data_IF_356779471042
#
_entry.id   IF_356779471042
#
_cell.length_a   1.000
_cell.length_b   1.000
_cell.length_c   1.000
_cell.angle_alpha   90.00
_cell.angle_beta   90.00
_cell.angle_gamma   90.00
#
_symmetry.space_group_name_H-M   'P 1'
#
loop_
_entity.id
_entity.type
_entity.pdbx_description
1 polymer ?
#
# COMPACT_ATOMS: atom_id res chain seq x y z
N UNK A 1 -18.05 12.95 4.96
CA UNK A 1 -18.74 11.16 4.55
C UNK A 1 -20.08 12.05 4.12
N UNK A 2 -20.14 11.29 2.67
CA UNK A 2 -21.51 11.45 1.63
C UNK A 2 -22.45 10.43 2.70
N UNK A 3 -23.69 10.80 3.38
CA UNK A 3 -24.90 10.21 3.71
C UNK A 3 -25.75 10.23 2.35
N UNK A 4 -26.26 8.38 2.44
CA UNK A 4 -26.86 7.76 1.19
C UNK A 4 -28.34 7.45 1.75
N UNK A 5 -29.49 7.60 1.15
CA UNK A 5 -30.51 6.95 1.65
C UNK A 5 -30.49 5.35 0.87
N UNK A 6 -30.80 4.50 1.66
CA UNK A 6 -30.47 3.25 1.73
C UNK A 6 -32.18 2.63 0.23
N UNK A 7 -31.32 2.01 -0.81
CA UNK A 7 -32.38 1.57 -1.86
C UNK A 7 -32.35 0.02 -1.94
N UNK A 8 -33.35 -0.76 -1.60
CA UNK A 8 -33.42 -2.34 -1.51
C UNK A 8 -33.62 -2.82 -2.63
N UNK A 9 -32.52 -3.53 -2.94
CA UNK A 9 -32.67 -4.54 -4.16
C UNK A 9 -33.03 -6.32 -3.92
N UNK A 10 -34.39 -6.73 -4.63
CA UNK A 10 -34.34 -7.97 -4.61
C UNK A 10 -33.46 -8.78 -4.82
N UNK A 11 -32.82 -9.78 -4.07
CA UNK A 11 -31.65 -10.51 -4.62
C UNK A 11 -32.55 -12.05 -4.58
N UNK A 12 -32.14 -12.79 -5.55
CA UNK A 12 -32.49 -13.94 -6.18
C UNK A 12 -31.31 -15.14 -6.17
N UNK A 13 -31.26 -14.87 -3.94
CA UNK A 13 -29.76 -15.68 -3.49
C UNK A 13 -30.74 -15.96 -1.94
N UNK A 14 -30.31 -17.17 -1.69
CA UNK A 14 -31.25 -18.00 -0.38
C UNK A 14 -30.36 -17.40 0.71
N UNK A 15 -29.10 -17.90 0.31
CA UNK A 15 -28.20 -17.37 1.66
C UNK A 15 -28.75 -15.45 2.37
N UNK A 16 -28.90 -14.62 0.80
CA UNK A 16 -28.31 -13.43 1.25
C UNK A 16 -30.03 -12.28 1.16
N UNK A 17 -31.05 -12.95 0.86
CA UNK A 17 -32.37 -12.75 0.26
C UNK A 17 -33.29 -12.53 2.02
N UNK A 18 -33.51 -11.29 2.02
CA UNK A 18 -34.32 -11.28 3.21
C UNK A 18 -33.62 -10.25 4.45
N UNK A 19 -32.44 -9.87 4.08
CA UNK A 19 -31.35 -9.36 4.80
C UNK A 19 -31.83 -7.37 4.86
N UNK A 20 -31.93 -7.02 4.92
CA UNK A 20 -31.99 -5.56 4.80
C UNK A 20 -30.83 -4.88 4.68
N UNK A 21 -29.92 -5.45 5.17
CA UNK A 21 -28.15 -4.85 5.24
C UNK A 21 -27.39 -5.45 4.33
N UNK A 22 -28.52 -6.47 3.25
CA UNK A 22 -27.03 -6.81 2.14
C UNK A 22 -28.12 -6.35 0.94
N UNK A 23 -29.47 -6.04 1.10
CA UNK A 23 -30.55 -6.13 -0.19
C UNK A 23 -29.75 -4.42 -0.40
N UNK A 24 -29.46 -3.65 0.76
CA UNK A 24 -29.25 -2.07 0.39
C UNK A 24 -27.54 -2.35 -0.02
N UNK A 25 -26.92 -2.91 0.01
CA UNK A 25 -25.64 -2.90 -0.62
C UNK A 25 -25.64 -2.83 -2.60
N UNK A 26 -24.64 -2.01 -3.07
CA UNK A 26 -24.48 -2.03 -4.59
C UNK A 26 -24.69 -3.38 -5.19
N UNK A 27 -25.29 -3.49 -5.96
CA UNK A 27 -24.99 -4.94 -7.20
C UNK A 27 -23.69 -5.04 -7.45
N UNK A 28 -23.18 -6.22 -7.69
CA UNK A 28 -21.97 -6.44 -8.78
C UNK A 28 -22.17 -6.02 -9.82
N UNK A 29 -20.86 -5.00 -10.12
CA UNK A 29 -20.82 -4.69 -11.58
C UNK A 29 -20.45 -5.27 -12.66
N UNK A 30 -20.33 -5.61 -13.84
CA UNK A 30 -19.96 -6.28 -14.43
C UNK A 30 -18.33 -5.63 -14.86
N UNK A 31 -17.63 -6.25 -15.23
CA UNK A 31 -15.87 -6.38 -15.41
C UNK A 31 -15.86 -4.86 -16.22
N UNK A 32 -16.29 -4.70 -17.21
CA UNK A 32 -16.56 -3.56 -18.00
C UNK A 32 -17.05 -2.19 -17.39
N UNK A 33 -17.98 -2.17 -16.46
CA UNK A 33 -18.88 -1.45 -15.98
C UNK A 33 -17.75 -0.92 -14.36
N UNK A 34 -17.43 -2.04 -14.27
CA UNK A 34 -16.28 -1.31 -12.78
C UNK A 34 -14.82 -1.17 -13.69
N UNK A 35 -14.32 -0.88 -14.64
CA UNK A 35 -12.79 -0.45 -14.98
C UNK A 35 -13.68 0.85 -15.74
N UNK A 36 -14.97 1.34 -16.34
CA UNK A 36 -15.51 2.42 -16.02
C UNK A 36 -15.23 3.42 -14.93
N UNK A 37 -15.89 2.52 -13.83
CA UNK A 37 -16.25 3.58 -12.57
C UNK A 37 -15.08 4.09 -11.68
N UNK A 38 -13.81 3.16 -11.80
CA UNK A 38 -12.67 3.24 -11.44
C UNK A 38 -11.78 4.01 -11.68
N UNK A 39 -11.73 4.07 -13.08
CA UNK A 39 -10.48 4.69 -13.96
C UNK A 39 -10.45 6.16 -14.04
N UNK A 40 -9.40 6.75 -13.05
CA UNK A 40 -9.30 7.77 -12.91
C UNK A 40 -7.97 8.48 -13.80
N UNK A 41 -7.80 8.89 -14.79
CA UNK A 41 -6.57 9.24 -15.76
C UNK A 41 -6.19 10.52 -15.39
N UNK A 42 -5.34 11.23 -15.11
CA UNK A 42 -4.96 12.31 -15.55
C UNK A 42 -4.42 12.95 -16.42
N UNK A 43 -4.76 13.94 -17.96
CA UNK A 43 -4.89 14.05 -19.20
C UNK A 43 -3.85 15.19 -19.64
N UNK A 44 -3.39 15.03 -20.18
CA UNK A 44 -2.39 16.67 -20.62
C UNK A 44 -3.41 17.66 -20.74
N UNK A 45 -3.31 18.81 -20.47
CA UNK A 45 -3.80 19.75 -20.99
C UNK A 45 -4.25 20.27 -22.42
N UNK A 46 -5.13 20.29 -22.75
CA UNK A 46 -5.38 21.04 -24.10
C UNK A 46 -4.22 21.80 -24.60
N UNK A 47 -4.12 23.08 -23.91
CA UNK A 47 -3.57 24.44 -23.74
C UNK A 47 -2.90 24.33 -23.04
N UNK A 48 -1.55 23.15 -23.25
CA UNK A 48 -0.08 23.29 -22.37
C UNK A 48 0.42 24.39 -22.87
N UNK A 49 0.59 24.76 -24.47
CA UNK A 49 1.56 25.73 -24.49
C UNK A 49 1.07 27.39 -23.73
N UNK A 50 -0.04 27.27 -23.41
CA UNK A 50 -0.72 28.75 -22.74
C UNK A 50 -0.38 28.64 -21.09
N UNK A 51 0.62 27.86 -20.63
CA UNK A 51 0.70 27.89 -19.56
C UNK A 51 2.07 27.95 -19.05
N UNK A 52 2.59 29.03 -18.47
CA UNK A 52 3.77 28.98 -17.76
C UNK A 52 4.36 27.65 -17.26
N UNK A 53 6.18 27.99 -17.12
CA UNK A 53 6.94 26.57 -16.43
C UNK A 53 6.16 26.49 -15.14
N UNK A 54 6.34 27.46 -14.60
CA UNK A 54 5.75 26.96 -13.05
C UNK A 54 4.33 26.37 -12.86
N UNK A 55 3.08 26.43 -13.56
CA UNK A 55 2.17 25.71 -13.66
C UNK A 55 2.00 24.34 -14.48
N UNK A 56 2.93 24.26 -15.29
CA UNK A 56 3.32 23.14 -15.95
C UNK A 56 3.83 22.03 -14.74
N UNK A 57 4.98 22.33 -13.67
CA UNK A 57 5.72 21.65 -12.74
C UNK A 57 4.92 21.67 -11.76
N UNK A 58 3.49 21.96 -11.39
CA UNK A 58 2.14 21.82 -10.63
C UNK A 58 1.22 21.27 -10.87
N UNK A 59 1.28 20.63 -12.73
CA UNK A 59 0.70 19.83 -13.59
C UNK A 59 1.08 18.68 -12.90
N UNK A 60 3.03 18.67 -13.41
CA UNK A 60 3.36 17.34 -13.88
C UNK A 60 3.03 16.29 -12.34
N UNK A 61 2.72 16.78 -11.16
CA UNK A 61 2.37 16.34 -9.76
C UNK A 61 1.31 15.68 -10.26
N UNK A 62 0.64 15.75 -10.58
CA UNK A 62 -0.86 15.51 -11.14
C UNK A 62 -1.14 13.98 -11.47
N UNK A 63 -0.15 13.45 -11.99
CA UNK A 63 -0.20 12.05 -12.85
C UNK A 63 0.22 11.23 -10.98
N UNK A 64 0.52 11.69 -10.28
CA UNK A 64 0.40 10.92 -9.02
C UNK A 64 -0.43 10.40 -8.37
N UNK A 65 -1.64 11.28 -8.84
CA UNK A 65 -2.86 11.29 -8.37
C UNK A 65 -3.82 9.70 -9.41
N UNK A 66 -3.37 9.53 -10.38
CA UNK A 66 -4.39 8.99 -11.20
C UNK A 66 -4.60 6.86 -10.87
N UNK A 67 -5.64 6.78 -11.13
CA UNK A 67 -5.96 5.34 -11.17
C UNK A 67 -5.80 4.97 -12.34
N UNK A 68 -5.06 3.98 -12.41
CA UNK A 68 -4.80 3.21 -13.78
C UNK A 68 -5.46 1.83 -13.09
N UNK A 69 -6.40 0.98 -13.38
CA UNK A 69 -6.71 0.00 -12.70
C UNK A 69 -5.95 -1.26 -13.66
N UNK A 70 -5.12 -1.87 -12.92
CA UNK A 70 -4.98 -3.31 -13.50
C UNK A 70 -5.58 -4.61 -12.99
N UNK A 71 -5.53 -5.67 -14.06
CA UNK A 71 -6.04 -6.97 -14.07
C UNK A 71 -6.56 -7.13 -12.48
N UNK A 72 -5.68 -7.26 -11.67
CA UNK A 72 -5.84 -7.25 -10.29
C UNK A 72 -7.23 -6.66 -9.30
N UNK A 73 -7.81 -5.65 -10.15
CA UNK A 73 -8.71 -4.62 -9.41
C UNK A 73 -10.24 -4.93 -9.55
N UNK A 74 -10.20 -5.95 -10.24
CA UNK A 74 -11.69 -6.44 -10.16
C UNK A 74 -11.43 -7.43 -9.52
N UNK A 75 -11.02 -8.81 -9.53
CA UNK A 75 -11.02 -9.57 -8.53
C UNK A 75 -11.05 -9.38 -7.33
N UNK A 76 -9.80 -8.34 -6.34
CA UNK A 76 -10.20 -7.41 -5.64
C UNK A 76 -11.49 -6.75 -4.81
N UNK A 77 -12.22 -6.29 -5.84
CA UNK A 77 -13.33 -5.62 -6.22
C UNK A 77 -14.48 -6.68 -5.11
N UNK A 78 -14.39 -7.66 -5.92
CA UNK A 78 -15.19 -9.32 -6.26
C UNK A 78 -14.77 -9.67 -4.74
N UNK A 79 -13.57 -9.91 -4.32
CA UNK A 79 -13.48 -10.01 -3.03
C UNK A 79 -14.37 -9.71 -2.19
N UNK A 80 -14.04 -8.43 -1.57
CA UNK A 80 -14.23 -7.28 -1.08
C UNK A 80 -15.65 -7.24 -0.86
N UNK A 81 -16.06 -6.92 -2.16
CA UNK A 81 -17.85 -6.87 -1.82
C UNK A 81 -18.65 -7.96 -1.28
N UNK A 82 -18.14 -9.25 -1.84
CA UNK A 82 -18.70 -10.59 -1.23
C UNK A 82 -18.24 -10.66 0.11
N UNK A 83 -17.25 -10.43 1.03
CA UNK A 83 -16.59 -10.28 2.31
C UNK A 83 -17.61 -9.44 3.19
N UNK A 84 -18.06 -8.00 2.67
CA UNK A 84 -19.36 -7.67 3.23
C UNK A 84 -20.06 -8.14 3.60
N UNK A 85 -20.83 -8.65 1.84
CA UNK A 85 -22.10 -9.71 2.26
C UNK A 85 -22.11 -10.38 2.88
N UNK A 86 -20.60 -11.23 2.94
CA UNK A 86 -20.59 -12.81 4.05
C UNK A 86 -20.77 -12.20 5.74
N UNK A 87 -20.72 -11.15 5.63
CA UNK A 87 -20.45 -10.72 7.24
C UNK A 87 -21.52 -10.43 7.42
N UNK A 88 -22.76 -9.99 6.92
CA UNK A 88 -24.09 -9.64 7.23
C UNK A 88 -25.31 -10.89 7.21
N UNK A 89 -24.99 -12.03 6.25
CA UNK A 89 -25.41 -13.23 6.80
C UNK A 89 -25.71 -13.73 7.80
N UNK A 90 -24.94 -13.60 9.08
CA UNK A 90 -25.19 -13.79 10.10
C UNK A 90 -25.97 -12.66 11.38
N UNK A 91 -25.55 -11.77 10.49
CA UNK A 91 -26.39 -10.70 11.29
C UNK A 91 -27.15 -9.91 10.95
N UNK A 92 -28.31 -10.49 10.53
CA UNK A 92 -29.37 -10.04 9.88
C UNK A 92 -30.69 -9.18 11.41
N UNK A 93 -30.61 -7.83 11.12
CA UNK A 93 -31.13 -7.37 12.39
C UNK A 93 -32.71 -7.34 12.46
N UNK A 94 -32.87 -8.42 11.48
CA UNK A 94 -34.67 -8.84 11.43
C UNK A 94 -35.09 -10.04 12.31
N UNK A 95 -33.93 -10.73 12.35
CA UNK A 95 -33.87 -12.22 13.67
C UNK A 95 -33.51 -11.60 14.75
N UNK A 96 -34.37 -12.41 15.26
CA UNK A 96 -34.38 -12.79 16.70
C UNK A 96 -33.23 -13.09 17.45
N UNK A 97 -32.36 -13.92 16.72
CA UNK A 97 -30.66 -14.07 16.69
C UNK A 97 -30.23 -13.26 17.03
N UNK A 98 -29.98 -12.19 16.05
CA UNK A 98 -29.05 -11.04 16.34
C UNK A 98 -29.26 -10.13 17.69
N UNK A 99 -30.59 -10.30 17.71
CA UNK A 99 -30.62 -9.16 19.13
C UNK A 99 -30.23 -9.92 20.59
N UNK A 100 -30.62 -11.00 20.30
CA UNK A 100 -29.48 -12.24 21.51
C UNK A 100 -28.09 -12.77 21.85
N UNK A 101 -27.80 -12.28 20.69
CA UNK A 101 -26.47 -12.21 20.09
C UNK A 101 -25.86 -10.81 20.78
N UNK A 102 -26.16 -9.78 20.19
CA UNK A 102 -26.06 -8.58 20.71
C UNK A 102 -25.94 -8.03 22.38
N UNK A 103 -27.21 -8.76 22.53
CA UNK A 103 -27.46 -8.68 24.38
C UNK A 103 -25.80 -9.32 24.83
N UNK A 104 -26.11 -10.70 24.55
CA UNK A 104 -24.77 -11.60 25.22
C UNK A 104 -23.74 -11.05 25.05
N UNK A 105 -23.24 -10.45 24.10
CA UNK A 105 -21.89 -9.58 23.64
C UNK A 105 -21.99 -8.56 25.14
N UNK A 106 -23.13 -7.66 24.57
CA UNK A 106 -23.09 -6.27 25.80
C UNK A 106 -23.01 -6.60 27.35
N UNK A 107 -23.58 -7.83 28.26
CA UNK A 107 -23.94 -8.18 29.43
C UNK A 107 -22.59 -9.44 29.59
N UNK A 108 -21.84 -9.34 28.45
CA UNK A 108 -20.51 -10.55 28.62
C UNK A 108 -20.45 -11.96 29.07
N UNK A 109 -21.74 -12.26 28.42
CA UNK A 109 -22.04 -14.03 28.67
C UNK A 109 -22.57 -14.39 27.20
N UNK A 110 -21.35 -13.67 26.09
CA UNK A 110 -21.21 -14.74 25.16
C UNK A 110 -20.24 -15.61 25.45
N UNK A 111 -20.75 -16.63 24.27
CA UNK A 111 -19.91 -18.02 24.40
C UNK A 111 -19.29 -18.52 22.66
N UNK A 112 -17.88 -18.80 22.81
CA UNK A 112 -17.29 -18.88 21.93
C UNK A 112 -18.03 -19.41 20.97
N UNK A 113 -18.66 -19.21 19.69
CA UNK A 113 -19.26 -19.95 18.17
C UNK A 113 -18.62 -20.79 17.64
N UNK A 114 -19.00 -21.56 16.38
CA UNK A 114 -18.43 -21.97 15.39
C UNK A 114 -18.41 -20.56 14.55
N UNK A 115 -19.03 -19.90 14.35
CA UNK A 115 -19.49 -18.80 13.69
C UNK A 115 -18.46 -17.62 13.24
N UNK A 116 -17.22 -17.50 12.69
CA UNK A 116 -16.31 -16.89 12.41
C UNK A 116 -16.91 -15.74 11.07
N UNK A 117 -16.47 -14.39 11.07
CA UNK A 117 -16.43 -13.35 10.04
C UNK A 117 -15.48 -13.66 9.05
N UNK A 118 -15.28 -13.48 7.78
CA UNK A 118 -14.44 -13.75 6.90
C UNK A 118 -13.19 -12.73 7.24
N UNK A 119 -11.91 -12.98 7.48
CA UNK A 119 -10.73 -12.61 7.19
C UNK A 119 -9.82 -12.11 6.26
N UNK A 120 -9.06 -11.01 5.54
CA UNK A 120 -8.71 -11.19 4.17
C UNK A 120 -7.07 -10.16 4.51
N UNK A 121 -5.98 -10.68 4.15
CA UNK A 121 -4.75 -10.17 4.05
C UNK A 121 -3.87 -9.62 3.21
N UNK A 122 -4.60 -8.34 2.66
CA UNK A 122 -3.85 -8.12 1.56
C UNK A 122 -2.33 -7.51 1.71
N UNK A 123 -1.43 -8.13 1.50
CA UNK A 123 0.40 -7.52 1.42
C UNK A 123 0.61 -7.65 0.20
N UNK A 124 1.40 -6.93 0.03
CA UNK A 124 2.85 -6.65 -1.13
C UNK A 124 3.73 -5.47 -1.16
N UNK A 125 4.60 -5.32 -1.94
CA UNK A 125 5.37 -4.07 -2.25
C UNK A 125 4.59 -2.82 -1.81
N UNK A 126 5.60 -2.01 -1.08
CA UNK A 126 5.24 -0.64 -1.17
C UNK A 126 5.19 -0.22 -2.44
N UNK A 127 4.54 0.82 -2.67
CA UNK A 127 4.29 1.52 -4.09
C UNK A 127 3.40 0.88 -4.78
N UNK A 128 2.68 0.04 -4.99
CA UNK A 128 2.13 -0.88 -5.34
C UNK A 128 0.46 -0.86 -6.03
N UNK A 129 0.19 0.21 -5.38
CA UNK A 129 -1.37 1.07 -5.46
C UNK A 129 -2.46 0.15 -4.71
N UNK A 130 -1.96 -0.58 -3.39
CA UNK A 130 -2.91 -1.45 -2.40
C UNK A 130 -4.04 -0.54 -2.20
N UNK A 131 -3.44 0.40 -1.61
CA UNK A 131 -4.14 1.80 -1.08
C UNK A 131 -5.38 2.10 -1.80
N UNK A 132 -4.61 2.73 -2.98
CA UNK A 132 -5.15 2.65 -4.29
C UNK A 132 -6.50 2.28 -4.51
N UNK A 133 -6.34 0.72 -5.24
CA UNK A 133 -7.22 0.23 -5.51
C UNK A 133 -8.33 -0.06 -4.34
N UNK A 134 -7.83 -0.32 -3.41
CA UNK A 134 -8.97 -0.38 -2.33
C UNK A 134 -9.79 0.86 -2.20
N UNK A 135 -9.62 2.06 -2.10
CA UNK A 135 -10.16 3.76 -1.91
C UNK A 135 -11.26 3.56 -3.00
N UNK A 136 -10.91 2.74 -4.38
CA UNK A 136 -11.35 3.25 -5.47
C UNK A 136 -12.40 1.98 -5.54
N UNK A 137 -12.57 1.53 -4.91
CA UNK A 137 -13.41 0.00 -4.80
C UNK A 137 -14.21 0.49 -3.98
N UNK A 138 -14.00 0.65 -2.40
CA UNK A 138 -14.52 1.78 -1.41
C UNK A 138 -15.66 3.16 -2.10
N UNK A 139 -14.89 3.38 -3.06
CA UNK A 139 -15.80 4.68 -3.66
C UNK A 139 -17.46 4.54 -4.48
N UNK A 140 -16.95 2.64 -4.76
CA UNK A 140 -18.08 2.31 -5.74
C UNK A 140 -19.26 1.66 -4.18
N UNK A 141 -18.79 2.07 -2.38
CA UNK A 141 -19.76 1.35 -1.61
C UNK A 141 -20.16 2.56 -0.95
N UNK A 142 -21.45 3.05 -0.85
CA UNK A 142 -21.94 4.16 -0.03
C UNK A 142 -21.04 3.91 1.61
N UNK A 143 -20.13 4.70 2.54
CA UNK A 143 -19.91 4.35 3.51
C UNK A 143 -20.75 4.42 4.58
N UNK A 144 -22.12 4.94 4.60
CA UNK A 144 -22.89 5.20 5.34
C UNK A 144 -23.99 5.19 4.49
N UNK A 145 -24.95 4.89 5.55
CA UNK A 145 -26.58 4.23 4.46
C UNK A 145 -27.48 4.80 5.76
N UNK A 146 -28.58 6.15 5.40
CA UNK A 146 -29.59 5.93 5.98
C UNK A 146 -30.71 4.89 5.13
N UNK A 147 -31.47 4.10 6.53
CA UNK A 147 -32.41 3.40 6.01
C UNK A 147 -33.91 4.32 7.06
N UNK A 148 -34.72 4.28 5.68
CA UNK A 148 -35.97 5.46 5.87
C UNK A 148 -36.97 4.85 7.06
N UNK A 149 -37.52 5.57 7.69
CA UNK A 149 -38.38 5.34 8.84
C UNK A 149 -39.60 4.35 8.15
N UNK A 150 -40.21 4.41 6.80
CA UNK A 150 -40.44 3.34 5.96
C UNK A 150 -40.30 2.12 5.45
N UNK A 151 -38.56 2.06 6.08
CA UNK A 151 -38.26 0.81 4.97
C UNK A 151 -38.06 -0.19 6.01
N UNK A 152 -37.46 -1.14 5.63
CA UNK A 152 -37.75 -2.40 6.50
C UNK A 152 -37.24 -2.56 7.99
N UNK A 153 -36.68 -1.38 8.65
CA UNK A 153 -36.78 -1.17 9.82
C UNK A 153 -37.77 -0.58 10.61
N UNK A 154 -38.84 -0.17 9.96
CA UNK A 154 -39.86 0.76 11.01
C UNK A 154 -39.67 2.32 11.47
N UNK A 155 -37.83 2.18 11.47
CA UNK A 155 -37.61 3.24 12.04
C UNK A 155 -35.97 4.12 11.11
N UNK A 156 -36.23 5.24 11.12
CA UNK A 156 -34.92 5.83 10.18
C UNK A 156 -33.76 5.44 11.40
N UNK A 157 -32.80 4.85 10.76
CA UNK A 157 -31.48 4.04 11.53
C UNK A 157 -30.73 4.51 10.40
N UNK A 158 -29.29 5.15 10.69
CA UNK A 158 -28.06 5.31 10.58
C UNK A 158 -27.28 3.61 10.34
N UNK A 159 -26.95 3.54 9.61
CA UNK A 159 -26.20 2.51 9.14
C UNK A 159 -24.37 2.88 8.42
N UNK A 160 -23.61 2.00 9.07
CA UNK A 160 -22.44 2.05 8.40
C UNK A 160 -22.22 0.62 7.93
N UNK A 161 -21.40 0.56 6.44
CA UNK A 161 -21.29 -0.35 5.84
C UNK A 161 -19.81 -0.63 5.90
N UNK A 162 -18.88 -0.03 6.02
CA UNK A 162 -17.84 0.28 6.55
C UNK A 162 -16.68 1.26 7.50
N UNK A 163 -15.96 1.09 8.12
CA UNK A 163 -14.78 1.59 8.55
C UNK A 163 -12.93 1.33 8.19
N UNK A 164 -12.23 2.80 7.55
CA UNK A 164 -11.21 2.29 7.33
C UNK A 164 -10.52 2.93 8.18
N UNK A 165 -9.75 2.69 8.83
CA UNK A 165 -8.29 3.09 9.79
C UNK A 165 -7.02 2.70 9.49
N UNK A 166 -6.41 3.87 9.80
CA UNK A 166 -4.96 4.25 9.15
C UNK A 166 -4.24 3.25 10.84
N UNK A 167 -3.08 2.57 11.05
CA UNK A 167 -2.57 1.93 12.23
C UNK A 167 -1.35 2.99 12.05
N UNK A 168 -1.30 3.17 13.36
CA UNK A 168 -0.24 4.78 13.32
C UNK A 168 1.19 3.43 14.22
N UNK A 169 2.41 4.50 13.35
CA UNK A 169 3.75 4.15 14.09
C UNK A 169 3.76 3.92 15.47
N UNK A 170 4.14 2.79 15.74
CA UNK A 170 4.18 2.43 17.67
C UNK A 170 2.44 1.98 17.97
N UNK A 171 1.82 1.56 16.99
CA UNK A 171 0.46 1.50 17.23
C UNK A 171 0.16 0.85 18.81
N UNK A 172 -0.90 0.66 19.77
CA UNK A 172 -1.38 -0.01 20.78
C UNK A 172 -2.78 -0.51 20.77
N UNK A 173 -3.34 -1.55 21.12
CA UNK A 173 -4.58 -2.18 20.60
C UNK A 173 -5.50 -1.41 21.08
N UNK A 174 -5.54 0.21 22.31
CA UNK A 174 -6.27 0.62 22.70
C UNK A 174 -6.33 1.84 21.61
N UNK A 175 -5.58 2.41 21.07
CA UNK A 175 -5.41 3.61 20.59
C UNK A 175 -6.28 3.29 18.87
N UNK A 176 -5.77 1.40 18.65
CA UNK A 176 -7.02 1.37 17.42
C UNK A 176 -8.02 1.35 17.63
N UNK A 177 -8.34 1.13 18.88
CA UNK A 177 -10.32 1.24 19.19
C UNK A 177 -10.27 3.04 19.05
N UNK A 178 -9.64 3.64 19.35
CA UNK A 178 -9.92 5.30 19.62
C UNK A 178 -9.93 5.64 18.46
N UNK A 179 -9.01 5.00 17.32
CA UNK A 179 -9.50 5.48 16.08
C UNK A 179 -10.74 5.17 15.54
N UNK A 180 -11.02 3.80 15.42
CA UNK A 180 -12.53 3.36 15.21
C UNK A 180 -13.75 4.15 16.00
N UNK A 181 -13.78 4.28 17.28
CA UNK A 181 -14.48 5.04 17.69
C UNK A 181 -14.46 6.68 17.24
N UNK A 182 -13.62 7.10 16.79
CA UNK A 182 -13.54 8.52 16.02
C UNK A 182 -13.92 8.62 14.85
N UNK A 183 -13.69 7.41 14.02
CA UNK A 183 -14.50 7.10 12.77
C UNK A 183 -16.28 6.87 13.16
N UNK A 184 -16.72 6.47 14.09
CA UNK A 184 -18.63 6.30 14.69
C UNK A 184 -18.40 7.95 15.07
N UNK A 185 -17.97 8.19 16.16
CA UNK A 185 -17.90 9.58 16.20
C UNK A 185 -18.48 10.92 15.09
N UNK A 186 -17.61 10.62 13.88
CA UNK A 186 -17.65 11.10 12.89
C UNK A 186 -18.54 11.21 12.16
N UNK A 187 -19.79 10.32 12.35
CA UNK A 187 -20.98 9.58 12.18
C UNK A 187 -22.16 9.83 12.32
N UNK A 188 -22.10 9.76 14.06
CA UNK A 188 -23.52 10.01 14.71
C UNK A 188 -23.28 11.13 15.48
N UNK A 189 -22.29 12.60 15.53
CA UNK A 189 -22.04 13.29 15.85
C UNK A 189 -21.75 13.04 17.94
N UNK A 190 -21.36 11.64 18.26
CA UNK A 190 -21.05 11.02 19.36
C UNK A 190 -19.40 11.64 20.01
N UNK A 191 -18.93 11.07 21.41
CA UNK A 191 -17.77 11.38 21.89
C UNK A 191 -17.73 9.95 22.34
N UNK A 192 -16.94 8.59 21.50
CA UNK A 192 -16.92 8.12 22.27
C UNK A 192 -15.35 7.62 22.27
N UNK A 193 -15.06 8.29 21.19
CA UNK A 193 -13.31 8.62 21.39
C UNK A 193 -12.65 9.07 22.66
N UNK A 194 -12.92 10.31 23.18
CA UNK A 194 -12.86 10.92 24.59
C UNK A 194 -13.37 10.15 25.49
N UNK A 195 -13.94 9.61 25.56
CA UNK A 195 -15.15 8.49 26.56
C UNK A 195 -14.15 7.60 26.84
N UNK A 196 -13.77 6.84 25.83
CA UNK A 196 -13.28 5.27 25.95
C UNK A 196 -11.81 5.63 26.01
N UNK A 197 -11.26 6.48 26.16
CA UNK A 197 -9.65 7.58 26.03
C UNK A 197 -9.66 7.58 27.17
N UNK A 198 -10.67 8.16 28.33
CA UNK A 198 -10.34 7.43 30.08
C UNK A 198 -10.52 6.58 30.87
N UNK A 199 -10.98 5.62 29.62
CA UNK A 199 -10.97 3.89 30.04
C UNK A 199 -9.52 3.18 30.49
N UNK A 200 -9.59 2.53 31.09
CA UNK A 200 -8.63 1.36 31.56
C UNK A 200 -8.75 0.52 29.68
N UNK A 201 -7.54 -0.03 29.49
CA UNK A 201 -7.41 -0.50 27.86
C UNK A 201 -8.43 -1.65 27.76
N UNK A 202 -8.29 -2.63 29.04
CA UNK A 202 -9.39 -3.65 28.52
C UNK A 202 -11.32 -3.21 28.70
N UNK A 203 -11.45 -2.14 29.28
CA UNK A 203 -12.82 -1.76 29.07
C UNK A 203 -12.89 -1.26 28.26
N UNK A 204 -11.98 -0.09 27.59
CA UNK A 204 -12.15 0.14 26.05
C UNK A 204 -12.15 -0.49 25.12
N UNK A 205 -11.28 -1.62 25.33
CA UNK A 205 -11.44 -2.64 23.77
C UNK A 205 -13.57 -3.23 24.25
N UNK A 206 -13.79 -3.50 25.51
CA UNK A 206 -14.79 -4.50 25.32
C UNK A 206 -16.18 -3.05 25.13
N UNK A 207 -15.73 -2.01 25.53
CA UNK A 207 -16.89 -1.36 25.08
C UNK A 207 -16.60 -0.97 22.93
N UNK A 208 -15.63 -1.17 22.52
CA UNK A 208 -15.38 -1.05 21.41
C UNK A 208 -16.58 -2.15 20.87
N UNK A 209 -15.98 -3.25 21.20
CA UNK A 209 -16.20 -4.40 20.49
C UNK A 209 -18.17 -4.38 20.81
N UNK A 210 -18.26 -4.07 22.03
CA UNK A 210 -20.11 -3.74 22.05
C UNK A 210 -20.42 -2.79 21.22
N UNK A 211 -20.22 -1.57 20.88
CA UNK A 211 -20.33 -0.74 20.17
C UNK A 211 -20.47 -0.93 18.38
N UNK A 212 -19.46 -1.64 18.22
CA UNK A 212 -20.15 -1.94 17.09
C UNK A 212 -20.32 -3.14 16.27
N UNK A 213 -20.93 -3.78 17.36
CA UNK A 213 -21.81 -4.96 17.49
C UNK A 213 -23.16 -4.45 17.48
N UNK A 214 -23.25 -3.63 18.44
CA UNK A 214 -24.47 -2.76 18.59
C UNK A 214 -25.16 -2.20 16.95
N UNK A 215 -24.13 -1.43 16.31
CA UNK A 215 -24.01 -0.76 15.47
C UNK A 215 -24.32 -1.54 13.93
N UNK A 216 -24.36 -2.86 13.98
CA UNK A 216 -24.01 -3.79 12.79
C UNK A 216 -22.52 -3.20 12.05
N UNK A 217 -21.94 -2.54 12.41
CA UNK A 217 -20.82 -2.06 11.61
C UNK A 217 -20.51 -3.15 10.28
N UNK A 218 -20.35 -2.58 9.36
CA UNK A 218 -20.30 -3.88 8.15
C UNK A 218 -19.17 -4.77 8.30
N UNK A 219 -18.02 -3.72 7.61
CA UNK A 219 -16.79 -4.15 7.56
C UNK A 219 -15.58 -3.26 8.49
N UNK A 220 -14.27 -3.80 8.80
CA UNK A 220 -13.81 -3.28 9.54
C UNK A 220 -12.20 -2.99 8.36
N UNK A 221 -11.70 -2.02 7.87
CA UNK A 221 -9.98 -2.22 7.20
C UNK A 221 -9.15 -1.24 8.04
N UNK A 222 -8.09 -2.15 8.16
CA UNK A 222 -6.62 -1.73 9.03
C UNK A 222 -6.40 -1.91 7.73
N UNK A 223 -5.23 -0.41 7.67
CA UNK A 223 -4.76 0.52 6.46
C UNK A 223 -3.23 -0.04 7.26
N UNK A 224 -2.09 -0.02 6.73
CA UNK A 224 -0.34 -0.09 7.10
C UNK A 224 -0.32 -1.06 7.99
N UNK A 225 -1.05 -2.46 8.03
CA UNK A 225 -0.50 -3.35 9.36
C UNK A 225 0.49 -3.62 9.64
N UNK A 226 1.42 -3.02 8.77
CA UNK A 226 2.98 -3.61 9.20
C UNK A 226 3.37 -2.60 10.20
N UNK A 227 2.61 -1.56 10.52
CA UNK A 227 3.11 -1.16 11.59
C UNK A 227 3.16 -1.70 13.08
N UNK A 228 2.54 -2.84 13.19
CA UNK A 228 2.30 -3.40 14.36
C UNK A 228 3.94 -3.93 14.26
N UNK A 229 4.57 -4.28 13.69
CA UNK A 229 5.69 -4.57 13.88
C UNK A 229 6.78 -4.19 15.04
N UNK A 230 6.33 -2.85 15.15
CA UNK A 230 7.26 -2.03 15.69
C UNK A 230 6.72 -2.32 16.95
N UNK A 231 5.48 -2.45 17.32
CA UNK A 231 5.07 -2.15 18.67
C UNK A 231 5.58 -4.14 19.98
N UNK A 232 5.33 -3.45 20.67
CA UNK A 232 6.53 -4.79 22.05
C UNK A 232 5.08 -5.77 21.32
N UNK A 233 6.05 -7.25 21.70
CA UNK A 233 5.41 -8.53 22.00
C UNK A 233 3.98 -8.63 22.57
N UNK A 234 4.21 -8.39 23.52
CA UNK A 234 3.19 -7.95 24.69
C UNK A 234 1.72 -7.42 23.45
N UNK A 235 1.94 -6.19 23.38
CA UNK A 235 1.23 -5.10 22.64
C UNK A 235 0.53 -5.95 21.26
N UNK A 236 1.73 -7.09 20.80
CA UNK A 236 1.50 -6.79 19.06
C UNK A 236 0.38 -8.59 19.71
N UNK A 237 0.61 -8.88 21.19
CA UNK A 237 -0.46 -9.84 21.07
C UNK A 237 -2.32 -9.66 21.64
N UNK A 238 -2.06 -8.58 21.94
CA UNK A 238 -3.06 -7.65 22.14
C UNK A 238 -3.80 -7.32 21.21
N UNK A 239 -3.35 -6.89 19.87
CA UNK A 239 -3.83 -6.22 18.54
C UNK A 239 -4.20 -7.67 18.09
N UNK A 240 -3.64 -8.70 18.05
CA UNK A 240 -4.09 -10.38 17.74
C UNK A 240 -5.39 -10.62 18.19
N UNK A 241 -5.44 -10.42 19.71
CA UNK A 241 -6.97 -10.55 20.43
C UNK A 241 -7.79 -9.50 20.01
N UNK A 242 -7.52 -8.37 19.85
CA UNK A 242 -8.65 -7.26 19.43
C UNK A 242 -8.93 -7.82 17.70
N UNK A 243 -8.43 -8.44 17.03
CA UNK A 243 -8.70 -9.17 15.34
C UNK A 243 -9.56 -10.03 16.06
N UNK A 244 -9.07 -11.15 16.81
CA UNK A 244 -9.53 -12.32 17.20
C UNK A 244 -11.19 -12.03 17.56
N UNK A 245 -11.38 -10.62 18.65
CA UNK A 245 -13.13 -10.28 19.48
C UNK A 245 -13.19 -10.04 17.85
N UNK A 246 -13.22 -8.88 17.00
CA UNK A 246 -13.83 -8.56 15.74
C UNK A 246 -14.45 -9.24 15.34
N UNK A 247 -13.65 -10.50 14.65
CA UNK A 247 -13.89 -11.65 13.80
C UNK A 247 -14.79 -12.61 14.39
N UNK A 248 -14.75 -12.65 15.57
CA UNK A 248 -15.32 -14.44 16.60
C UNK A 248 -16.73 -13.50 16.86
N UNK A 249 -16.34 -12.64 18.06
CA UNK A 249 -17.21 -12.22 18.99
C UNK A 249 -18.08 -11.16 18.38
N UNK A 250 -17.98 -9.72 17.86
CA UNK A 250 -18.63 -8.95 16.97
C UNK A 250 -18.98 -9.45 15.78
N UNK A 251 -18.12 -10.30 15.16
CA UNK A 251 -18.57 -11.09 14.01
C UNK A 251 -18.52 -10.04 12.33
N UNK A 252 -17.73 -9.24 12.90
CA UNK A 252 -17.48 -8.08 11.64
C UNK A 252 -15.92 -8.67 11.09
N UNK A 253 -16.66 -8.36 9.55
CA UNK A 253 -15.34 -8.89 8.54
C UNK A 253 -13.94 -7.92 8.47
N UNK A 254 -12.74 -8.36 8.35
CA UNK A 254 -11.78 -7.26 8.64
C UNK A 254 -10.89 -7.78 7.53
N UNK A 255 -10.46 -6.57 6.68
CA UNK A 255 -9.54 -6.51 5.87
C UNK A 255 -8.16 -5.78 6.21
N UNK A 256 -6.79 -6.58 6.44
CA UNK A 256 -6.00 -5.89 7.21
C UNK A 256 -4.96 -5.54 5.27
N UNK A 257 -4.76 -4.21 4.94
CA UNK A 257 -3.46 -3.74 3.92
C UNK A 257 -2.50 -3.46 4.82
N UNK A 258 -1.29 -4.02 3.87
CA UNK A 258 0.69 -3.97 4.64
C UNK A 258 1.26 -4.07 3.23
N UNK A 259 2.73 -3.82 4.09
CA UNK A 259 3.82 -4.23 3.23
C UNK A 259 4.11 -5.73 3.32
N UNK A 260 5.13 -6.40 2.53
CA UNK A 260 5.20 -7.72 2.92
C UNK A 260 5.94 -7.61 4.59
N UNK A 261 6.20 -6.97 4.62
CA UNK A 261 6.90 -6.86 6.00
C UNK A 261 5.69 -7.01 7.59
N UNK A 262 4.89 -7.18 7.27
CA UNK A 262 3.34 -7.63 8.03
C UNK A 262 3.57 -9.23 8.35
N UNK A 263 4.12 -9.80 6.89
CA UNK A 263 4.23 -11.37 7.33
C UNK A 263 5.24 -11.73 8.09
N UNK A 264 5.92 -10.83 8.81
CA UNK A 264 6.69 -11.38 9.91
C UNK A 264 5.59 -11.60 11.30
N UNK A 265 4.32 -10.78 10.92
CA UNK A 265 3.32 -10.78 12.00
C UNK A 265 2.58 -12.31 12.13
N UNK A 266 3.24 -13.20 11.35
CA UNK A 266 2.40 -14.41 11.18
C UNK A 266 3.73 -15.51 11.56
N UNK A 267 5.23 -15.05 11.31
CA UNK A 267 6.23 -16.26 11.14
C UNK A 267 6.45 -16.86 12.84
N UNK A 268 5.31 -16.89 13.55
CA UNK A 268 5.89 -17.27 15.24
C UNK A 268 4.82 -18.58 15.63
N UNK A 269 3.51 -18.33 15.42
CA UNK A 269 1.85 -19.04 15.70
C UNK A 269 1.44 -18.73 14.27
N UNK A 270 0.86 -20.55 14.50
CA UNK A 270 -0.14 -20.39 13.50
C UNK A 270 -1.76 -19.91 13.65
N UNK A 271 -1.93 -19.75 14.57
CA UNK A 271 -3.42 -18.75 15.37
C UNK A 271 -3.33 -17.17 14.46
N UNK A 272 -1.63 -17.27 14.51
CA UNK A 272 -1.90 -15.55 14.52
C UNK A 272 -1.88 -15.46 12.33
N UNK A 273 -1.89 -16.39 11.63
CA UNK A 273 -1.48 -16.13 10.65
C UNK A 273 -3.46 -16.11 10.37
N UNK A 274 -3.89 -16.98 11.31
CA UNK A 274 -5.80 -17.28 11.23
C UNK A 274 -6.58 -16.25 10.87
N UNK A 275 -5.41 -15.41 12.29
CA UNK A 275 -6.41 -14.26 12.55
C UNK A 275 -5.94 -12.61 11.79
N UNK A 276 -4.84 -12.88 10.66
CA UNK A 276 -4.49 -12.23 9.67
C UNK A 276 -5.51 -11.97 8.65
N UNK A 277 -5.42 -13.58 8.29
CA UNK A 277 -6.66 -13.99 7.16
C UNK A 277 -6.19 -14.44 6.15
N UNK A 278 -6.91 -14.78 5.27
CA UNK A 278 -6.53 -15.68 4.20
C UNK A 278 -5.54 -14.25 3.17
N UNK A 279 -4.03 -14.94 2.59
CA UNK A 279 -3.35 -13.98 2.09
C UNK A 279 -3.56 -13.92 0.46
N UNK A 280 -3.66 -12.32 -0.05
CA UNK A 280 -3.63 -12.05 -1.22
C UNK A 280 -2.31 -11.21 -1.17
N UNK A 281 -1.10 -11.69 -2.34
CA UNK A 281 0.10 -11.36 -2.09
C UNK A 281 0.57 -10.24 -3.82
N UNK A 282 0.74 -9.43 -3.55
CA UNK A 282 0.73 -8.57 -4.65
C UNK A 282 2.40 -7.70 -5.08
N UNK A 283 3.03 -8.53 -5.74
CA UNK A 283 4.13 -8.61 -6.35
C UNK A 283 4.69 -7.56 -7.12
N UNK A 284 5.30 -7.34 -7.50
CA UNK A 284 5.68 -5.94 -8.55
C UNK A 284 6.01 -6.90 -9.84
N UNK A 285 5.29 -6.08 -11.12
CA UNK A 285 4.76 -6.11 -12.44
C UNK A 285 6.17 -6.47 -12.86
N UNK A 286 6.08 -7.60 -13.55
CA UNK A 286 7.28 -8.19 -14.60
C UNK A 286 7.33 -7.75 -15.83
N UNK A 287 8.16 -7.08 -16.58
CA UNK A 287 8.40 -6.19 -18.11
C UNK A 287 7.68 -6.92 -18.96
N UNK A 288 7.42 -7.78 -18.95
CA UNK A 288 6.61 -9.05 -19.83
C UNK A 288 4.82 -8.84 -19.77
N UNK A 289 4.85 -7.95 -18.40
CA UNK A 289 3.42 -7.92 -17.90
C UNK A 289 2.62 -6.99 -18.74
N UNK A 290 1.27 -7.52 -18.84
CA UNK A 290 0.32 -6.80 -19.96
C UNK A 290 -0.26 -5.23 -19.45
N UNK A 291 -0.61 -5.44 -17.87
CA UNK A 291 -0.65 -4.77 -16.85
C UNK A 291 0.05 -3.41 -16.69
N UNK A 292 1.83 -4.03 -16.68
CA UNK A 292 2.45 -3.42 -17.13
C UNK A 292 2.82 -1.95 -18.34
N UNK A 293 2.76 -3.15 -19.41
CA UNK A 293 2.91 -2.46 -20.91
C UNK A 293 1.88 -1.64 -20.75
N UNK A 294 0.46 -1.44 -20.37
CA UNK A 294 -0.43 -0.96 -20.22
C UNK A 294 0.05 0.48 -18.84
N UNK A 295 0.72 0.32 -18.09
CA UNK A 295 0.68 1.10 -17.15
C UNK A 295 1.84 2.20 -18.00
N UNK A 296 2.88 1.78 -18.29
CA UNK A 296 4.06 2.77 -18.77
C UNK A 296 3.34 3.43 -20.19
N UNK A 297 2.67 2.75 -21.31
CA UNK A 297 2.34 4.00 -22.05
C UNK A 297 0.97 4.67 -21.66
N UNK A 298 0.37 4.88 -20.33
CA UNK A 298 -0.45 5.75 -19.95
C UNK A 298 0.43 6.53 -19.27
N UNK A 299 1.66 6.58 -18.49
CA UNK A 299 2.43 7.28 -17.65
C UNK A 299 3.37 8.04 -18.66
N UNK A 300 3.99 7.27 -19.86
CA UNK A 300 4.53 7.88 -20.74
C UNK A 300 3.90 8.98 -21.64
N UNK A 301 2.74 8.95 -21.85
CA UNK A 301 1.80 9.76 -22.47
C UNK A 301 1.60 10.94 -21.83
N UNK A 302 1.99 10.94 -20.34
CA UNK A 302 1.78 12.17 -19.63
C UNK A 302 2.99 12.75 -19.89
N UNK A 303 2.96 13.70 -20.78
CA UNK A 303 4.53 14.32 -21.04
C UNK A 303 4.13 16.06 -21.35
N UNK A 304 4.71 16.68 -20.45
CA UNK A 304 4.62 18.30 -20.45
C UNK A 304 5.78 19.52 -20.78
N UNK A 305 6.20 18.43 -21.58
CA UNK A 305 7.29 19.29 -22.57
C UNK A 305 6.91 19.77 -24.06
N UNK A 306 7.47 20.34 -24.29
CA UNK A 306 7.23 20.91 -25.92
C UNK A 306 6.81 20.52 -26.86
N UNK A 307 7.92 19.12 -26.74
CA UNK A 307 8.29 18.02 -28.07
C UNK A 307 7.82 16.92 -26.90
N UNK A 308 7.21 16.15 -27.58
CA UNK A 308 6.70 14.56 -27.23
C UNK A 308 7.41 13.73 -27.26
N UNK A 309 8.01 12.79 -27.06
CA UNK A 309 8.94 11.49 -27.12
C UNK A 309 8.42 10.46 -27.17
N UNK A 310 8.37 9.90 -28.23
CA UNK A 310 7.69 8.71 -28.49
C UNK A 310 8.19 7.46 -27.52
N UNK A 311 7.46 6.73 -27.23
CA UNK A 311 7.83 5.63 -25.98
C UNK A 311 8.06 4.58 -27.06
N UNK A 312 9.41 4.36 -27.37
CA UNK A 312 10.56 3.12 -27.92
C UNK A 312 10.82 1.88 -26.71
N UNK A 313 10.95 1.02 -27.71
CA UNK A 313 11.08 -0.22 -26.69
C UNK A 313 12.61 -0.03 -25.38
N UNK A 314 13.44 0.95 -26.21
CA UNK A 314 15.13 0.94 -25.34
C UNK A 314 14.12 2.09 -24.12
N UNK A 315 13.53 3.26 -24.67
CA UNK A 315 13.27 3.78 -23.25
C UNK A 315 12.28 3.26 -22.54
N UNK A 316 11.25 2.22 -22.69
CA UNK A 316 10.18 1.10 -22.10
C UNK A 316 11.52 0.51 -20.98
N UNK A 317 12.30 -0.21 -21.37
CA UNK A 317 12.94 -1.14 -21.18
C UNK A 317 13.82 -0.31 -19.69
N UNK A 318 14.43 1.12 -20.08
CA UNK A 318 15.32 1.76 -19.55
C UNK A 318 14.40 2.34 -17.97
N UNK A 319 13.09 2.58 -18.33
CA UNK A 319 11.90 3.01 -17.32
C UNK A 319 12.04 1.49 -16.34
N UNK A 320 11.60 0.39 -16.66
CA UNK A 320 11.63 -0.59 -16.43
C UNK A 320 12.63 -0.70 -15.26
N UNK A 321 14.03 -0.77 -15.62
CA UNK A 321 15.22 -0.89 -15.13
C UNK A 321 15.20 -0.05 -13.74
N UNK A 322 13.91 1.35 -14.00
CA UNK A 322 14.71 2.28 -12.90
C UNK A 322 13.26 2.27 -11.95
N UNK A 323 12.30 1.65 -12.43
CA UNK A 323 11.34 1.90 -11.51
C UNK A 323 11.10 0.14 -11.05
N UNK A 324 11.45 -1.54 -11.81
CA UNK A 324 11.47 -2.24 -11.09
C UNK A 324 10.13 -2.67 -11.39
N UNK A 325 9.02 -2.40 -12.44
CA UNK A 325 7.41 -3.00 -11.96
C UNK A 325 6.81 -2.12 -10.80
N UNK A 326 6.86 -1.30 -10.21
CA UNK A 326 6.64 -0.52 -9.43
C UNK A 326 5.92 0.72 -9.77
N UNK A 327 4.38 0.64 -9.78
CA UNK A 327 3.54 1.75 -10.31
C UNK A 327 4.18 3.35 -9.56
N UNK A 328 4.18 3.15 -8.29
CA UNK A 328 4.73 4.78 -7.61
C UNK A 328 5.98 5.15 -8.30
N UNK A 329 7.51 4.48 -8.31
CA UNK A 329 8.12 4.51 -9.09
C UNK A 329 8.52 5.30 -10.57
N UNK A 330 6.96 4.65 -11.01
CA UNK A 330 6.69 4.93 -12.49
C UNK A 330 6.34 6.53 -12.79
N UNK A 331 5.47 6.68 -11.83
CA UNK A 331 4.76 7.84 -12.49
C UNK A 331 5.34 9.08 -11.41
N UNK A 332 6.73 8.49 -10.19
CA UNK A 332 7.52 9.33 -9.53
C UNK A 332 8.36 9.67 -10.62
N UNK A 333 8.91 8.38 -11.74
CA UNK A 333 9.92 8.92 -12.82
C UNK A 333 9.44 9.89 -13.73
N UNK A 334 8.20 9.80 -14.44
CA UNK A 334 8.11 10.78 -15.14
C UNK A 334 7.30 11.88 -14.59
N UNK A 335 7.20 12.22 -13.65
CA UNK A 335 6.40 13.47 -12.58
C UNK A 335 7.95 13.97 -12.55
N UNK A 336 8.84 13.69 -11.93
CA UNK A 336 10.36 14.05 -11.96
C UNK A 336 10.91 14.53 -13.51
N UNK A 337 10.73 13.87 -14.53
CA UNK A 337 11.35 14.02 -15.80
C UNK A 337 10.68 15.11 -16.23
N UNK A 338 9.38 14.94 -15.81
CA UNK A 338 8.37 16.80 -16.76
C UNK A 338 9.40 17.87 -16.23
N UNK A 339 9.19 17.69 -14.47
CA UNK A 339 10.15 19.15 -13.59
C UNK A 339 10.90 19.26 -14.21
N UNK A 340 12.21 18.19 -14.25
CA UNK A 340 13.35 18.33 -14.93
C UNK A 340 13.76 18.97 -16.60
N UNK A 341 13.07 18.20 -17.06
CA UNK A 341 13.01 19.02 -18.94
C UNK A 341 12.53 20.50 -18.54
N UNK A 342 11.36 20.70 -17.77
CA UNK A 342 10.79 22.21 -17.27
C UNK A 342 11.54 23.17 -17.18
N UNK A 343 12.49 23.30 -16.03
CA UNK A 343 13.29 24.09 -15.27
C UNK A 343 14.34 23.97 -16.19
N UNK A 344 14.91 23.27 -17.46
CA UNK A 344 16.59 23.12 -17.87
C UNK A 344 15.76 23.63 -18.82
N UNK A 345 15.04 23.89 -19.71
CA UNK A 345 14.28 24.27 -20.75
C UNK A 345 14.95 23.09 -22.19
N UNK A 346 14.86 22.05 -21.23
CA UNK A 346 14.72 20.78 -22.51
C UNK A 346 13.52 20.50 -22.97
N UNK A 347 13.53 20.58 -24.03
CA UNK A 347 12.36 20.35 -25.04
C UNK A 347 11.65 18.85 -25.11
N UNK A 348 12.42 17.65 -24.42
CA UNK A 348 11.32 16.84 -24.45
C UNK A 348 12.21 15.42 -23.60
N UNK A 349 11.70 14.38 -23.46
CA UNK A 349 12.06 13.29 -22.76
C UNK A 349 13.38 12.93 -23.49
N UNK A 350 14.70 12.39 -22.61
CA UNK A 350 15.57 11.51 -24.02
C UNK A 350 16.07 10.65 -22.43
N UNK A 351 17.43 9.75 -23.02
CA UNK A 351 18.03 8.53 -21.82
C UNK A 351 18.73 9.62 -20.75
N UNK A 352 19.53 10.32 -21.29
CA UNK A 352 20.02 11.31 -20.38
C UNK A 352 19.15 11.74 -19.28
N UNK A 353 18.00 12.80 -19.92
CA UNK A 353 17.01 12.82 -19.03
C UNK A 353 16.65 11.76 -17.92
N UNK A 354 16.30 10.50 -18.60
CA UNK A 354 15.56 9.47 -17.22
C UNK A 354 17.05 8.97 -16.32
N UNK A 355 18.80 9.13 -17.08
CA UNK A 355 19.74 8.69 -16.12
C UNK A 355 19.65 9.24 -15.10
N UNK A 356 19.35 10.96 -15.25
CA UNK A 356 19.97 12.07 -14.87
C UNK A 356 18.90 12.09 -13.34
N UNK A 357 17.56 11.88 -14.00
CA UNK A 357 16.14 12.31 -12.71
C UNK A 357 16.59 11.04 -11.94
N UNK A 358 16.58 9.91 -12.03
CA UNK A 358 17.25 8.22 -11.45
C UNK A 358 18.00 9.11 -10.27
N UNK A 359 19.02 9.70 -11.45
CA UNK A 359 20.33 9.47 -10.31
C UNK A 359 20.09 10.63 -9.27
N UNK A 360 19.41 11.58 -9.51
CA UNK A 360 18.95 12.97 -8.25
C UNK A 360 17.62 12.56 -7.64
N UNK A 361 16.75 12.76 -8.20
CA UNK A 361 15.22 11.95 -7.17
C UNK A 361 15.45 10.51 -7.01
N UNK A 362 16.04 9.46 -7.04
CA UNK A 362 15.50 8.55 -6.37
C UNK A 362 16.57 7.89 -5.85
N UNK A 363 17.66 9.17 -5.21
CA UNK A 363 18.68 8.91 -3.89
C UNK A 363 18.13 8.14 -3.13
N UNK A 364 17.38 8.18 -2.52
CA UNK A 364 16.22 7.40 -0.88
C UNK A 364 16.45 6.00 -1.51
N UNK A 365 15.33 6.25 -2.45
CA UNK A 365 14.80 4.79 -3.32
C UNK A 365 15.50 3.84 -3.77
N UNK A 366 16.55 4.30 -4.34
CA UNK A 366 18.09 3.31 -5.33
C UNK A 366 18.38 2.20 -4.63
N UNK A 367 18.68 2.53 -3.43
CA UNK A 367 19.30 1.27 -2.25
C UNK A 367 18.16 -0.05 -2.29
N UNK A 368 16.32 0.54 -2.25
CA UNK A 368 15.44 0.02 -2.14
C UNK A 368 15.18 -1.27 -3.69
N UNK A 369 15.27 -0.21 -4.50
CA UNK A 369 15.34 -0.81 -6.51
C UNK A 369 16.38 -1.70 -6.36
N UNK A 370 17.53 -1.54 -5.85
CA UNK A 370 18.47 -2.19 -6.48
C UNK A 370 17.95 -3.28 -5.58
N UNK A 371 18.15 -3.17 -4.13
CA UNK A 371 17.17 -4.27 -3.31
C UNK A 371 16.63 -5.51 -4.27
N UNK A 372 15.43 -4.66 -4.82
CA UNK A 372 14.27 -5.42 -5.46
C UNK A 372 14.67 -5.86 -7.09
N UNK A 373 15.82 -5.66 -7.56
CA UNK A 373 16.68 -6.19 -8.48
C UNK A 373 16.91 -7.57 -8.44
N UNK A 374 17.51 -7.64 -7.00
CA UNK A 374 18.00 -8.73 -6.81
C UNK A 374 17.08 -10.13 -6.02
N UNK A 375 15.46 -9.79 -6.21
CA UNK A 375 14.98 -10.76 -5.24
C UNK A 375 14.54 -10.09 -3.99
N UNK A 376 15.36 -9.17 -3.40
CA UNK A 376 15.38 -8.78 -1.64
C UNK A 376 14.24 -8.57 -1.36
N UNK A 377 12.94 -8.69 -1.24
CA UNK A 377 11.77 -7.49 -1.67
C UNK A 377 11.44 -7.81 0.16
N UNK A 378 12.34 -8.37 1.43
CA UNK A 378 12.18 -7.46 2.51
C UNK A 378 12.92 -6.60 2.86
N UNK A 379 13.97 -6.43 1.88
CA UNK A 379 14.55 -5.54 2.00
C UNK A 379 14.38 -3.88 0.92
N UNK A 380 13.98 -4.20 0.46
CA UNK A 380 12.81 -3.01 -0.18
C UNK A 380 11.81 -2.36 0.76
N UNK A 381 10.95 -3.47 0.75
CA UNK A 381 9.88 -2.85 2.03
C UNK A 381 10.82 -2.22 3.43
N UNK A 382 11.57 -2.53 3.71
CA UNK A 382 12.12 -2.13 5.33
C UNK A 382 13.07 -0.83 4.75
N UNK A 383 13.12 -0.75 3.32
CA UNK A 383 14.03 0.54 3.13
C UNK A 383 12.49 1.58 2.95
N UNK A 384 11.59 1.42 1.74
CA UNK A 384 10.71 1.89 1.69
C UNK A 384 9.63 2.55 2.49
N UNK A 385 9.87 1.76 4.34
CA UNK A 385 8.43 2.37 5.17
C UNK A 385 9.28 2.63 6.24
N UNK A 386 10.56 2.85 6.61
CA UNK A 386 10.86 3.66 7.42
C UNK A 386 11.29 5.05 7.32
N UNK A 387 10.35 5.94 7.97
CA UNK A 387 9.90 7.49 7.65
C UNK A 387 10.10 8.20 9.21
N UNK A 388 12.01 8.47 9.79
CA UNK A 388 12.00 9.09 10.59
C UNK A 388 13.51 8.93 11.00
N UNK A 389 14.09 10.83 11.05
CA UNK A 389 15.30 10.63 11.23
C UNK A 389 16.47 10.54 10.46
N UNK A 390 16.62 11.13 9.04
CA UNK A 390 17.74 11.26 8.50
C UNK A 390 18.97 11.00 8.44
N UNK A 391 19.33 11.63 9.77
CA UNK A 391 20.95 11.38 10.43
C UNK A 391 21.35 10.20 11.05
N UNK A 392 20.12 9.71 11.66
CA UNK A 392 20.19 8.54 12.45
C UNK A 392 20.15 7.21 11.55
N UNK A 393 19.15 7.34 10.34
CA UNK A 393 19.42 6.35 9.58
C UNK A 393 20.44 6.56 8.50
N UNK A 394 20.90 7.44 8.03
CA UNK A 394 22.10 7.42 7.56
C UNK A 394 23.36 6.32 7.73
N UNK A 395 23.56 7.01 8.97
CA UNK A 395 24.29 6.37 10.13
C UNK A 395 23.88 4.65 9.83
N UNK A 396 22.75 4.14 10.65
CA UNK A 396 21.97 2.94 10.35
C UNK A 396 22.10 2.55 9.06
N UNK A 397 22.09 3.11 7.76
CA UNK A 397 21.96 2.34 6.47
C UNK A 397 23.69 2.01 6.19
N UNK A 398 24.36 3.21 6.67
CA UNK A 398 25.96 2.70 6.39
C UNK A 398 26.61 1.32 6.78
N UNK A 399 25.66 1.40 7.91
CA UNK A 399 26.58 0.29 8.98
C UNK A 399 25.51 -0.79 8.64
N UNK A 400 24.44 -0.87 7.70
CA UNK A 400 24.18 -2.11 6.97
C UNK A 400 24.44 -2.44 5.84
N UNK A 401 25.10 -1.59 4.74
CA UNK A 401 25.40 -2.05 3.99
C UNK A 401 26.93 -2.41 4.33
N UNK A 402 27.72 -1.84 5.29
CA UNK A 402 29.17 -2.12 5.64
C UNK A 402 29.18 -3.87 5.86
N UNK A 403 27.73 -3.86 6.47
CA UNK A 403 27.61 -5.21 7.02
C UNK A 403 27.46 -6.33 6.62
N UNK A 404 25.96 -6.08 5.08
CA UNK A 404 25.83 -6.88 4.78
C UNK A 404 26.99 -7.20 3.38
N UNK A 405 27.66 -6.46 3.62
CA UNK A 405 28.78 -6.48 2.99
C UNK A 405 29.76 -7.29 3.65
N UNK A 406 30.31 -7.01 4.72
CA UNK A 406 31.64 -8.10 5.62
C UNK A 406 30.75 -8.98 5.39
N UNK A 407 29.65 -9.71 5.81
CA UNK A 407 29.03 -11.01 5.66
C UNK A 407 29.15 -11.58 4.23
N UNK A 408 28.73 -11.29 3.11
CA UNK A 408 28.46 -11.76 2.03
C UNK A 408 30.00 -11.26 0.99
N UNK A 409 31.19 -10.87 1.64
CA UNK A 409 32.12 -10.48 1.17
C UNK A 409 31.97 -10.35 -0.67
N UNK A 410 31.56 -9.51 -0.78
CA UNK A 410 31.22 -8.67 -2.17
C UNK A 410 32.54 -8.42 -2.92
N UNK A 411 32.35 -8.66 -4.57
CA UNK A 411 33.68 -8.13 -5.28
C UNK A 411 33.08 -7.57 -6.26
N UNK A 412 33.81 -7.33 -7.12
CA UNK A 412 33.95 -6.29 -7.95
C UNK A 412 32.56 -5.47 -8.56
N UNK A 413 31.38 -5.73 -9.81
CA UNK A 413 30.61 -4.68 -9.55
C UNK A 413 29.62 -4.58 -8.36
N UNK A 414 29.40 -5.33 -7.11
CA UNK A 414 28.67 -5.34 -6.35
C UNK A 414 29.81 -4.32 -5.04
N UNK A 415 30.79 -4.36 -4.91
CA UNK A 415 31.77 -3.61 -3.62
C UNK A 415 31.42 -2.35 -5.01
N UNK A 416 31.34 -1.99 -5.94
CA UNK A 416 31.55 -0.74 -6.51
C UNK A 416 29.99 -0.14 -6.40
N UNK A 417 29.42 -0.58 -6.78
CA UNK A 417 27.62 -0.13 -6.36
C UNK A 417 27.30 0.11 -4.63
N UNK A 418 28.11 -0.60 -3.76
CA UNK A 418 28.42 -0.26 -2.31
C UNK A 418 28.92 0.94 -1.83
N UNK A 419 29.75 1.08 -2.74
CA UNK A 419 31.21 2.66 -2.08
C UNK A 419 30.13 3.54 -3.14
N UNK A 420 29.92 3.35 -4.61
CA UNK A 420 29.34 4.76 -5.08
C UNK A 420 27.73 4.95 -3.96
N UNK A 421 27.52 4.16 -3.06
CA UNK A 421 26.23 4.45 -2.07
C UNK A 421 26.60 5.25 -0.93
N UNK A 422 27.57 5.02 -0.69
CA UNK A 422 28.84 5.19 0.82
C UNK A 422 29.53 6.41 0.53
N UNK A 423 30.19 6.52 -1.00
CA UNK A 423 30.80 7.80 -1.13
C UNK A 423 30.06 9.43 -0.84
N UNK A 424 28.98 9.89 -1.28
CA UNK A 424 27.89 10.76 -1.02
C UNK A 424 28.19 11.58 0.19
N UNK A 425 28.31 9.91 1.58
CA UNK A 425 28.00 10.43 2.99
C UNK A 425 29.39 10.57 3.49
N UNK A 426 29.95 10.29 3.19
CA UNK A 426 31.62 9.77 3.91
C UNK A 426 32.12 11.63 4.66
N UNK A 427 32.01 12.71 4.30
CA UNK A 427 32.45 14.15 4.66
C UNK A 427 31.81 13.84 6.27
N UNK A 428 30.52 13.17 6.41
CA UNK A 428 29.65 13.47 7.67
C UNK A 428 29.67 12.37 8.19
N UNK A 429 29.83 11.18 7.50
CA UNK A 429 30.29 9.79 8.67
C UNK A 429 31.34 9.04 9.12
N UNK A 430 31.71 9.17 10.38
CA UNK A 430 32.52 8.48 11.32
C UNK A 430 32.82 7.38 11.20
N UNK A 431 33.70 6.47 10.47
CA UNK A 431 33.97 5.22 10.46
C UNK A 431 34.47 4.55 11.73
N UNK A 432 33.60 3.60 12.17
CA UNK A 432 34.40 2.55 13.26
C UNK A 432 35.79 1.41 12.37
N UNK A 433 36.82 1.29 13.09
CA UNK A 433 38.08 0.34 12.69
C UNK A 433 38.40 -0.59 11.75
N UNK A 434 36.66 -1.32 12.53
CA UNK A 434 36.59 -2.56 11.29
C UNK A 434 35.40 -2.34 9.92
N UNK A 435 34.87 -0.99 10.20
CA UNK A 435 33.66 -0.33 9.11
C UNK A 435 35.14 0.28 8.26
N UNK A 436 35.79 0.70 8.53
CA UNK A 436 36.66 1.18 7.68
C UNK A 436 37.83 0.33 7.15
N UNK A 437 38.10 -1.02 7.81
CA UNK A 437 38.70 -1.83 6.91
C UNK A 437 38.09 -2.65 6.20
N UNK A 438 36.39 -2.74 6.20
CA UNK A 438 35.54 -3.78 5.42
C UNK A 438 35.25 -2.66 3.92
N UNK A 439 35.32 -1.18 4.08
CA UNK A 439 35.23 -0.24 2.93
C UNK A 439 36.81 -0.11 2.30
N UNK A 440 37.78 -0.38 3.13
CA UNK A 440 39.11 -0.30 2.45
C UNK A 440 39.43 -1.95 1.55
N UNK A 441 38.51 -2.56 1.88
CA UNK A 441 39.03 -4.08 1.39
C UNK A 441 37.85 -3.87 0.17
N UNK A 442 36.82 -3.46 0.47
CA UNK A 442 35.55 -3.27 -1.09
C UNK A 442 36.31 -2.50 -2.55
N UNK A 443 37.21 -0.98 -1.85
CA UNK A 443 38.04 -0.62 -2.84
C UNK A 443 38.63 -1.04 -3.57
N UNK A 444 39.62 -1.81 -2.64
CA UNK A 444 40.67 -2.86 -3.22
C UNK A 444 40.17 -3.93 -4.31
N UNK A 445 39.14 -4.49 -3.77
CA UNK A 445 38.38 -5.68 -4.78
C UNK A 445 37.44 -5.09 -5.83
N UNK A 446 37.38 -3.49 -5.99
CA UNK A 446 37.10 -2.93 -7.40
C UNK A 446 38.38 -2.43 -7.97
N UNK A 447 39.52 -2.35 -7.60
CA UNK A 447 40.81 -1.85 -8.49
C UNK A 447 41.34 -3.11 -8.62
N UNK A 448 40.54 -4.41 -8.28
CA UNK A 448 41.46 -5.70 -8.88
C UNK A 448 40.77 -6.45 -9.92
N UNK A 449 39.38 -5.37 -10.49
CA UNK A 449 39.19 -6.08 -12.04
C UNK A 449 40.14 -5.03 -12.79
N UNK A 450 40.42 -5.96 -14.14
CA UNK A 450 41.21 -4.98 -14.45
C UNK A 450 40.02 -4.40 -15.81
N UNK A 451 40.32 -3.32 -16.15
CA UNK A 451 39.84 -2.54 -16.91
C UNK A 451 39.81 -3.36 -18.36
N UNK A 452 38.84 -4.06 -19.10
CA UNK A 452 38.82 -4.23 -20.24
C UNK A 452 38.64 -3.14 -21.37
N UNK A 453 39.95 -2.48 -21.71
CA UNK A 453 40.23 -1.78 -22.37
C UNK A 453 39.90 -2.37 -23.61
N UNK A 454 38.99 -1.68 -25.43
CA UNK A 454 38.57 -2.74 -26.30
C UNK A 454 40.97 -2.53 -27.10
N UNK A 455 40.85 -3.54 -27.28
CA UNK A 455 41.87 -3.68 -28.12
C UNK A 455 41.53 -3.15 -29.71
N UNK A 456 41.92 -1.73 -30.10
CA UNK A 456 42.11 -1.60 -31.20
C UNK A 456 42.71 -2.13 -31.71
N UNK A 457 42.14 -3.25 -33.00
CA UNK A 457 42.67 -4.11 -34.19
C UNK A 457 43.01 -3.00 -35.48
N UNK A 458 44.25 -2.34 -34.93
CA UNK A 458 44.55 -1.46 -36.20
C UNK A 458 45.45 -2.47 -37.03
N UNK A 459 44.87 -3.08 -37.76
CA UNK A 459 45.58 -3.66 -39.26
C UNK A 459 46.42 -2.41 -39.64
N UNK A 460 47.95 -3.06 -39.71
CA UNK A 460 48.33 -2.86 -41.29
C UNK A 460 49.91 -3.50 -41.31
N UNK A 461 50.29 -4.01 -41.97
CA UNK A 461 51.49 -4.35 -42.92
C UNK A 461 52.58 -3.93 -42.29
N UNK A 462 53.22 -4.84 -42.11
CA UNK A 462 55.25 -4.91 -42.99
C UNK A 462 56.36 -6.56 -42.13
N UNK A 463 55.84 -7.62 -43.00
CA UNK A 463 57.73 -8.17 -43.27
C UNK A 463 58.68 -7.41 -44.12
N UNK A 464 59.81 -7.41 -44.21
CA UNK A 464 60.50 -8.50 -43.26
C UNK A 464 61.90 -8.05 -42.64
N UNK A 465 62.56 -8.84 -41.69
CA UNK A 465 63.68 -9.67 -41.99
C UNK A 465 63.84 -10.09 -40.50
#
# INVERSE_FOLDING_TARGET
MGFQVAQYYKLNSPLLSGNPLIECLPLRLSQEAFWDAVVDLVEVPEKLDSFDVETRELLASEIMKSVCPTSEYFDIYCDLLNTLKEGFISRNPLDSNTEKWKNNIATKTYQRTRTTAPNIKFTGISGMGKTTVVDSILALIPPVLIHPHDGPFGVETTHINYIKVNIPGEADSKSICLAIASKIDAVYGTDYETQYGALKRSVCIDKIITLCTTLLIGMIIFDEIHNICFSSPNERALIFTLFDRFSHEARIPTIKIGTFKANRLSNKVFTNARRLGMPVDWANFSAESEDWKMLVEYAWSYQLTNEYQELTQELAQRVYEYTCGVPHCLFFLIEQANKYCLRNGIDKFSKEVLATVFNLKFSIMKPAILALKHGKIDAFDDLMTTNSDLDVETTKLIKKLLKIADENKFTGQESKAIIEQIEPYMMEYSFTKKELATFKRLEKQVASVPSNLPKEDDGYEDLPI
#
